data_IF_486739606746
#
_entry.id   IF_486739606746
#
_cell.length_a   1.000
_cell.length_b   1.000
_cell.length_c   1.000
_cell.angle_alpha   90.00
_cell.angle_beta   90.00
_cell.angle_gamma   90.00
#
_symmetry.space_group_name_H-M   'P 1'
#
loop_
_entity.id
_entity.type
_entity.pdbx_description
1 polymer ?
#
# COMPACT_ATOMS: atom_id res chain seq x y z
N UNK A 1 4.59 -0.35 -12.45
CA UNK A 1 4.09 -1.16 -11.13
C UNK A 1 3.93 -2.38 -10.95
N UNK A 2 5.34 -3.07 -11.58
CA UNK A 2 5.29 -4.31 -11.11
C UNK A 2 6.26 -4.68 -9.92
N UNK A 3 5.50 -5.04 -9.13
CA UNK A 3 6.23 -5.66 -7.94
C UNK A 3 5.43 -5.06 -6.91
N UNK A 4 4.42 -4.67 -6.76
CA UNK A 4 3.51 -4.25 -5.35
C UNK A 4 3.35 -5.26 -4.79
N UNK A 5 3.60 -6.00 -3.45
CA UNK A 5 3.63 -6.69 -3.02
C UNK A 5 1.55 -7.51 -3.12
N UNK A 6 1.08 -7.09 -3.90
CA UNK A 6 -0.37 -7.01 -3.78
C UNK A 6 -0.32 -8.43 -4.91
N UNK A 7 0.69 -9.02 -5.70
CA UNK A 7 0.40 -10.19 -6.13
C UNK A 7 0.52 -11.59 -5.51
N UNK A 8 0.43 -11.36 -4.46
CA UNK A 8 0.34 -12.64 -3.48
C UNK A 8 -1.45 -12.98 -3.51
N UNK A 9 -1.52 -14.34 -4.62
CA UNK A 9 -2.69 -14.30 -4.40
C UNK A 9 -3.70 -15.44 -3.88
N UNK A 10 -2.35 -15.81 -2.86
CA UNK A 10 -3.51 -16.34 -1.06
C UNK A 10 -3.56 -15.85 -0.56
N UNK A 11 -3.23 -14.42 -0.34
CA UNK A 11 -3.48 -13.01 0.31
C UNK A 11 -4.99 -12.96 0.03
N UNK A 12 -5.51 -12.63 -1.43
CA UNK A 12 -6.51 -12.70 -1.96
C UNK A 12 -7.19 -13.89 -1.30
N UNK A 13 -6.80 -14.46 -1.82
CA UNK A 13 -8.08 -15.86 -1.34
C UNK A 13 -8.48 -15.73 -0.04
N UNK A 14 -7.05 -16.06 0.76
CA UNK A 14 -7.73 -16.12 2.25
C UNK A 14 -8.19 -14.93 3.03
N UNK A 15 -8.48 -13.69 2.28
CA UNK A 15 -9.20 -12.58 2.76
C UNK A 15 -10.66 -12.16 2.18
N UNK A 16 -10.70 -12.92 0.97
CA UNK A 16 -11.97 -13.46 -0.01
C UNK A 16 -12.96 -14.08 1.06
N UNK A 17 -12.19 -15.32 1.79
CA UNK A 17 -13.40 -16.38 2.43
C UNK A 17 -13.60 -14.96 3.90
N UNK A 18 -12.99 -14.23 4.42
CA UNK A 18 -13.58 -13.93 5.37
C UNK A 18 -14.47 -12.37 5.73
N UNK A 19 -14.62 -11.63 4.07
CA UNK A 19 -15.71 -10.76 3.97
C UNK A 19 -16.07 -11.24 2.88
N UNK A 20 -17.52 -10.49 2.78
CA UNK A 20 -18.70 -11.03 2.15
C UNK A 20 -18.54 -9.78 0.76
N UNK A 21 -17.24 -10.04 -0.04
CA UNK A 21 -16.78 -9.54 -0.86
C UNK A 21 -17.68 -9.90 -2.34
N UNK A 22 -18.22 -8.75 -3.20
CA UNK A 22 -18.30 -9.29 -4.52
C UNK A 22 -17.21 -9.89 -5.17
N UNK A 23 -17.81 -10.45 -6.44
CA UNK A 23 -17.22 -10.37 -7.40
C UNK A 23 -16.47 -9.20 -8.13
N UNK A 24 -17.25 -7.94 -8.15
CA UNK A 24 -17.12 -7.01 -8.49
C UNK A 24 -15.75 -6.24 -7.53
N UNK A 25 -15.90 -6.60 -6.75
CA UNK A 25 -14.95 -5.73 -5.40
C UNK A 25 -13.61 -6.55 -5.65
N UNK A 26 -13.64 -7.69 -5.84
CA UNK A 26 -12.41 -8.87 -5.93
C UNK A 26 -11.66 -8.15 -7.33
N UNK A 27 -12.64 -7.97 -8.73
CA UNK A 27 -12.26 -7.45 -9.82
C UNK A 27 -11.13 -6.02 -9.52
N UNK A 28 -11.67 -4.92 -8.80
CA UNK A 28 -11.01 -3.93 -8.70
C UNK A 28 -10.07 -3.96 -8.04
N UNK A 29 -9.86 -4.91 -6.92
CA UNK A 29 -8.87 -4.95 -6.51
C UNK A 29 -7.86 -5.71 -7.10
N UNK A 30 -8.06 -7.03 -8.60
CA UNK A 30 -6.97 -7.24 -9.29
C UNK A 30 -6.80 -6.11 -10.26
N UNK A 31 -7.73 -5.22 -10.27
CA UNK A 31 -7.12 -4.15 -11.47
C UNK A 31 -6.76 -2.88 -10.85
N UNK A 32 -6.56 -3.09 -9.55
CA UNK A 32 -5.57 -2.33 -8.65
C UNK A 32 -6.51 -0.91 -8.44
N UNK A 33 -7.47 -1.07 -8.46
CA UNK A 33 -8.75 0.32 -8.00
C UNK A 33 -8.88 0.22 -6.36
N UNK A 34 -9.44 1.05 -6.43
CA UNK A 34 -9.69 1.62 -5.02
C UNK A 34 -10.87 0.83 -4.99
N UNK A 35 -11.48 -0.22 -4.37
CA UNK A 35 -12.94 -0.72 -3.67
C UNK A 35 -13.38 0.33 -3.32
N UNK A 36 -15.20 0.71 -4.13
CA UNK A 36 -15.82 2.10 -3.08
C UNK A 36 -16.50 0.94 -2.08
N UNK A 37 -17.03 -0.69 -2.03
CA UNK A 37 -17.36 -0.70 -0.61
C UNK A 37 -16.56 -1.17 0.26
N UNK A 38 -17.37 -0.96 1.60
CA UNK A 38 -16.45 -0.69 3.14
C UNK A 38 -15.96 -2.30 3.09
N UNK A 39 -16.73 -3.32 2.69
CA UNK A 39 -16.54 -5.06 2.55
C UNK A 39 -15.39 -5.12 2.13
N UNK A 40 -15.04 -3.82 0.51
CA UNK A 40 -13.73 -4.37 -0.10
C UNK A 40 -12.65 -3.69 -0.02
N UNK A 41 -12.94 -2.32 0.94
CA UNK A 41 -11.56 -1.85 2.05
C UNK A 41 -11.17 -2.56 2.79
N UNK A 42 -12.05 -3.41 3.53
CA UNK A 42 -11.79 -4.11 4.78
C UNK A 42 -10.83 -5.64 4.13
N UNK A 43 -11.11 -6.12 2.91
CA UNK A 43 -10.07 -6.99 2.28
C UNK A 43 -8.93 -6.34 1.90
N UNK A 44 -9.25 -5.12 1.26
CA UNK A 44 -7.48 -4.30 1.05
C UNK A 44 -6.82 -4.71 2.16
N UNK A 45 -7.40 -3.85 3.58
CA UNK A 45 -6.74 -4.34 4.77
C UNK A 45 -6.01 -5.41 5.35
N UNK A 46 -6.86 -6.38 4.98
CA UNK A 46 -6.70 -7.70 5.67
C UNK A 46 -5.81 -8.71 4.60
N UNK A 47 -5.58 -7.91 2.65
CA UNK A 47 -4.40 -7.73 2.15
C UNK A 47 -3.35 -7.89 2.24
N UNK A 48 -2.57 -5.93 3.32
CA UNK A 48 -2.08 -5.07 3.62
C UNK A 48 -1.63 -5.96 4.73
N UNK A 49 -2.52 -6.38 5.72
CA UNK A 49 -2.09 -6.75 7.32
C UNK A 49 -1.17 -8.30 6.65
N UNK A 50 -1.50 -9.06 5.65
CA UNK A 50 -0.98 -10.43 5.38
C UNK A 50 0.46 -10.16 4.90
N UNK A 51 0.63 -9.02 4.05
CA UNK A 51 1.81 -8.52 3.38
C UNK A 51 2.63 -7.74 4.20
N UNK A 52 2.40 -7.60 5.34
CA UNK A 52 3.48 -7.04 6.38
C UNK A 52 3.23 -5.19 5.94
N UNK A 53 2.26 -4.57 4.98
CA UNK A 53 2.23 -3.33 4.43
C UNK A 53 1.97 -2.55 5.98
N UNK A 54 0.46 -3.55 6.56
CA UNK A 54 -0.08 -3.13 7.50
C UNK A 54 0.19 -3.88 8.86
N UNK A 55 0.50 -3.01 10.07
CA UNK A 55 0.35 -3.92 11.67
C UNK A 55 -0.70 -4.43 11.58
N UNK A 56 -0.46 -5.40 12.62
CA UNK A 56 -1.85 -5.99 12.79
C UNK A 56 -3.45 -5.03 13.66
N UNK A 57 -3.01 -3.80 14.04
CA UNK A 57 -3.44 -2.83 14.30
C UNK A 57 -4.39 -1.89 13.80
N UNK A 58 -4.09 -2.58 12.24
CA UNK A 58 -4.27 -1.87 11.08
C UNK A 58 -3.76 -0.08 10.81
N UNK A 59 -2.40 0.43 11.19
CA UNK A 59 -1.39 1.14 11.40
C UNK A 59 -0.46 1.07 10.18
N UNK A 60 0.00 2.11 9.22
CA UNK A 60 1.19 1.62 8.39
C UNK A 60 2.29 1.20 9.00
N UNK A 61 2.83 0.23 8.43
CA UNK A 61 4.05 -0.93 8.96
C UNK A 61 5.34 -0.37 8.36
N UNK A 62 5.59 0.80 8.06
CA UNK A 62 7.17 1.65 7.95
C UNK A 62 8.06 0.76 7.55
N UNK A 63 8.57 -0.09 8.95
CA UNK A 63 9.71 -1.00 8.75
C UNK A 63 9.77 -1.83 8.46
N UNK A 64 8.72 -2.28 7.57
CA UNK A 64 8.40 -3.83 6.94
C UNK A 64 8.06 -3.55 5.05
N UNK A 65 7.64 -2.71 5.19
CA UNK A 65 7.66 -1.78 3.78
C UNK A 65 9.53 -1.24 3.68
N UNK A 66 9.85 -0.94 4.45
CA UNK A 66 11.27 -0.35 3.91
C UNK A 66 12.21 -1.78 4.34
N UNK A 67 12.35 -2.97 4.57
CA UNK A 67 12.51 -4.25 4.84
C UNK A 67 12.35 -5.02 3.34
N UNK A 68 11.44 -5.11 2.98
CA UNK A 68 10.79 -5.20 1.59
C UNK A 68 11.36 -4.48 0.26
N UNK A 69 11.18 -2.87 -0.04
CA UNK A 69 11.83 -2.14 -0.76
C UNK A 69 13.31 -2.45 -0.60
N UNK A 70 14.39 -2.57 0.20
CA UNK A 70 15.82 -2.90 0.39
C UNK A 70 15.89 -4.41 -0.53
N UNK A 71 14.90 -5.74 0.39
CA UNK A 71 15.58 -7.21 -0.73
C UNK A 71 14.49 -6.48 -1.62
N UNK A 72 13.80 -6.06 -2.43
CA UNK A 72 13.63 -6.02 -4.23
C UNK A 72 14.14 -5.10 -4.84
N UNK A 73 14.96 -4.10 -4.46
CA UNK A 73 15.91 -3.17 -5.16
C UNK A 73 16.94 -3.50 -4.54
N UNK A 74 17.49 -4.48 -4.49
CA UNK A 74 18.54 -4.76 -4.03
C UNK A 74 20.01 -4.63 -5.13
N UNK A 75 20.63 -3.66 -5.30
CA UNK A 75 21.24 -3.26 -6.43
C UNK A 75 20.83 -1.80 -7.19
N UNK A 76 19.53 -1.36 -7.16
CA UNK A 76 18.91 -0.59 -7.50
C UNK A 76 18.96 0.85 -6.89
N UNK A 77 19.54 1.61 -6.38
CA UNK A 77 19.64 2.66 -5.29
C UNK A 77 18.78 3.42 -6.02
N UNK A 78 19.13 4.04 -7.26
CA UNK A 78 17.60 4.44 -7.58
C UNK A 78 16.10 4.21 -7.48
N UNK A 79 15.72 3.31 -7.81
CA UNK A 79 14.74 2.93 -7.25
C UNK A 79 14.16 2.65 -5.43
N UNK A 80 15.03 1.91 -5.18
CA UNK A 80 14.88 2.19 -3.48
C UNK A 80 15.09 2.82 -3.03
N UNK A 81 15.75 4.80 -3.52
CA UNK A 81 15.30 5.75 -2.75
C UNK A 81 14.22 6.35 -2.90
N UNK A 82 13.70 6.28 -4.08
CA UNK A 82 12.46 6.58 -4.49
C UNK A 82 11.11 5.85 -4.17
N UNK A 83 11.06 4.53 -3.57
CA UNK A 83 10.71 3.89 -2.64
C UNK A 83 10.63 4.15 -1.06
N UNK A 84 11.61 4.36 -0.75
CA UNK A 84 11.70 4.85 0.37
C UNK A 84 10.91 6.18 1.30
N UNK A 85 11.71 7.06 0.05
CA UNK A 85 10.91 8.65 -0.08
C UNK A 85 9.38 8.30 0.05
N UNK A 86 8.71 7.43 -1.19
CA UNK A 86 7.03 6.72 -1.08
C UNK A 86 6.64 6.69 0.44
N UNK A 87 7.43 5.64 1.12
CA UNK A 87 6.66 5.13 2.28
C UNK A 87 7.12 6.18 3.38
N UNK A 88 8.25 7.09 3.71
CA UNK A 88 8.43 7.53 4.82
C UNK A 88 7.81 8.71 4.50
N UNK A 89 7.26 9.31 3.07
CA UNK A 89 6.38 10.06 3.34
C UNK A 89 4.79 9.89 3.57
N UNK A 90 4.48 8.45 3.02
CA UNK A 90 3.29 8.27 3.94
C UNK A 90 3.15 8.27 5.16
N UNK A 91 4.47 7.41 5.67
CA UNK A 91 4.19 7.42 7.34
C UNK A 91 4.19 9.04 7.90
N UNK A 92 4.36 9.61 7.26
CA UNK A 92 3.92 11.36 8.48
C UNK A 92 2.75 11.97 7.79
N UNK A 93 2.47 11.26 6.70
CA UNK A 93 1.07 11.72 5.95
C UNK A 93 -0.08 10.78 6.79
N UNK A 94 -0.48 9.48 6.87
CA UNK A 94 -1.31 8.82 7.48
C UNK A 94 -2.04 9.23 8.60
N UNK A 95 -0.88 9.19 9.76
CA UNK A 95 -1.52 9.61 11.40
C UNK A 95 -1.86 10.96 11.52
N UNK A 96 -1.78 11.77 10.34
CA UNK A 96 -2.38 12.94 10.25
C UNK A 96 -4.09 13.39 10.06
N UNK A 97 -4.24 12.25 9.52
CA UNK A 97 -5.29 12.09 8.71
C UNK A 97 -6.37 11.58 9.91
N UNK A 98 -6.57 10.89 11.05
CA UNK A 98 -7.61 11.09 12.42
C UNK A 98 -8.43 9.71 11.83
N UNK A 99 -7.73 8.96 10.82
CA UNK A 99 -8.76 7.80 10.54
C UNK A 99 -8.52 6.14 11.70
N UNK A 100 -9.31 5.91 12.18
CA UNK A 100 -9.50 5.15 13.24
C UNK A 100 -9.89 3.72 12.53
N UNK A 101 -10.63 3.61 11.49
CA UNK A 101 -11.08 2.61 10.80
C UNK A 101 -9.85 1.87 9.77
N UNK A 102 -9.51 0.55 10.36
CA UNK A 102 -8.55 -0.47 9.59
C UNK A 102 -8.86 -0.45 8.23
N UNK A 103 -10.14 -0.47 7.82
CA UNK A 103 -11.08 -0.57 6.24
C UNK A 103 -10.41 0.25 5.56
N UNK A 104 -10.95 1.44 6.16
CA UNK A 104 -10.88 2.97 5.18
C UNK A 104 -9.07 3.62 5.44
N UNK A 105 -8.25 3.41 6.80
CA UNK A 105 -6.76 3.45 6.32
C UNK A 105 -6.21 2.82 5.42
N UNK A 106 -6.51 1.10 4.84
CA UNK A 106 -6.30 0.65 4.21
C UNK A 106 -6.18 1.59 2.68
N UNK A 107 -7.60 2.02 2.45
CA UNK A 107 -7.85 3.14 1.17
C UNK A 107 -6.30 4.00 1.28
N UNK A 108 -6.45 4.44 2.26
CA UNK A 108 -5.74 5.70 2.64
C UNK A 108 -4.35 5.39 2.33
N UNK A 109 -3.65 4.50 2.79
CA UNK A 109 -2.75 4.43 2.36
C UNK A 109 -1.88 3.94 1.05
N UNK A 110 -3.24 3.35 0.20
CA UNK A 110 -2.87 3.01 -1.04
C UNK A 110 -3.34 4.75 -2.20
N UNK A 111 -4.43 5.27 -1.46
CA UNK A 111 -4.32 6.53 -2.29
C UNK A 111 -2.47 7.81 -1.65
N UNK A 112 -2.58 7.50 -0.49
CA UNK A 112 -0.79 8.08 -0.21
C UNK A 112 0.03 7.54 -0.98
N UNK A 113 0.70 6.26 -1.34
CA UNK A 113 1.34 5.34 -1.85
C UNK A 113 1.08 5.62 -3.72
N UNK A 114 -0.14 5.83 -3.67
CA UNK A 114 -0.23 6.19 -5.65
C UNK A 114 -0.18 7.72 -5.84
N UNK A 115 -0.42 8.59 -5.13
CA UNK A 115 -0.26 10.12 -4.97
C UNK A 115 1.15 10.17 -5.34
N UNK A 116 2.47 10.26 -3.99
CA UNK A 116 3.65 10.04 -3.98
C UNK A 116 4.34 9.45 -4.53
N UNK A 117 4.24 8.18 -4.97
CA UNK A 117 4.64 7.62 -6.50
C UNK A 117 4.62 8.30 -7.68
N UNK A 118 3.37 9.19 -8.08
CA UNK A 118 3.38 9.56 -9.02
C UNK A 118 4.05 10.79 -9.21
N UNK A 119 4.56 11.82 -7.83
CA UNK A 119 5.25 12.88 -7.76
C UNK A 119 6.53 12.86 -8.32
N UNK A 120 6.94 11.19 -7.31
CA UNK A 120 8.37 11.42 -7.66
C UNK A 120 8.70 10.16 -9.15
N UNK A 121 7.47 10.15 -9.97
CA UNK A 121 7.78 9.81 -11.39
C UNK A 121 8.43 10.89 -11.97
N UNK A 122 7.85 12.03 -11.62
CA UNK A 122 7.70 13.09 -12.25
C UNK A 122 8.80 14.29 -12.35
N UNK A 123 9.92 13.69 -10.85
CA UNK A 123 10.98 13.84 -10.89
C UNK A 123 12.39 13.78 -11.25
N UNK A 124 13.13 14.47 -12.40
CA UNK A 124 14.40 14.38 -12.22
C UNK A 124 15.15 12.90 -12.07
N UNK A 125 15.64 12.20 -12.22
CA UNK A 125 16.60 11.94 -11.71
C UNK A 125 17.70 12.05 -10.73
N UNK A 126 17.90 11.78 -9.51
CA UNK A 126 18.49 12.48 -8.11
C UNK A 126 17.74 13.54 -7.50
N UNK A 127 16.66 14.84 -7.62
CA UNK A 127 16.02 15.16 -6.90
C UNK A 127 14.53 14.60 -6.15
N UNK A 128 14.70 14.13 -5.33
CA UNK A 128 13.08 13.56 -4.71
C UNK A 128 12.55 14.92 -3.79
N UNK A 129 11.35 15.25 -3.78
CA UNK A 129 10.97 16.01 -3.42
C UNK A 129 10.77 16.34 -1.69
N UNK A 130 10.37 17.06 -1.27
CA UNK A 130 10.60 17.37 0.53
C UNK A 130 8.99 16.68 0.63
N UNK A 131 9.35 15.96 2.01
CA UNK A 131 8.42 14.89 2.84
C UNK A 131 7.19 15.79 3.82
#
# INVERSE_FOLDING_TARGET
WKGLPFQNEMAVMQCKLKFDVTAEDVQLLKDRKLPASHSGKCMMACILKKMKVMTKRGQFDLRNVQKWLRNKYQGDQVNLAKGNYVAEACANTLPTLGVQDECEMAAEIMTCVRNKSKLVKKTADGKLPEI
#
